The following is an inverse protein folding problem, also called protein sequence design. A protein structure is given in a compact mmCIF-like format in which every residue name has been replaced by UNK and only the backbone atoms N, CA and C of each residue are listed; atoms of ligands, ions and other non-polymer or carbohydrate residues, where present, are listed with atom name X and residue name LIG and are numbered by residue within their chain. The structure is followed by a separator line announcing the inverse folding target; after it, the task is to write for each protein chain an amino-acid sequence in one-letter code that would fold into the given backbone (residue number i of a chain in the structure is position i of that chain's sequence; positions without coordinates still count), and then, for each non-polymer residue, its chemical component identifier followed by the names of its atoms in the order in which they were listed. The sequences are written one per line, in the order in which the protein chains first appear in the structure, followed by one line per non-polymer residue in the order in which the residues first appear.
data_IF_485906277462
#
_entry.id   IF_485906277462
#
_cell.length_a   1.000
_cell.length_b   1.000
_cell.length_c   1.000
_cell.angle_alpha   90.00
_cell.angle_beta   90.00
_cell.angle_gamma   90.00
#
_symmetry.space_group_name_H-M   'P 1'
#
loop_
_entity.id
_entity.type
_entity.pdbx_description
1 polymer ?
#
# COMPACT_ATOMS: atom_id res chain seq x y z
N UNK A 1 55.95 31.90 -38.22
CA UNK A 1 55.28 30.94 -38.38
C UNK A 1 54.65 30.15 -37.35
N UNK A 2 53.48 30.21 -36.47
CA UNK A 2 53.20 29.96 -35.31
C UNK A 2 52.27 28.51 -35.42
N UNK A 3 52.35 27.47 -34.83
CA UNK A 3 51.27 26.36 -35.47
C UNK A 3 50.41 26.74 -34.13
N UNK A 4 48.83 26.96 -34.48
CA UNK A 4 47.77 26.78 -33.17
C UNK A 4 47.57 25.67 -32.50
N UNK A 5 48.09 25.55 -31.17
CA UNK A 5 47.79 24.19 -30.25
C UNK A 5 46.26 23.99 -30.11
N UNK A 6 45.77 23.11 -30.72
CA UNK A 6 44.36 22.27 -30.35
C UNK A 6 44.55 21.20 -29.46
N UNK A 7 43.95 22.21 -28.26
CA UNK A 7 43.29 21.71 -27.05
C UNK A 7 42.17 20.72 -27.32
N UNK A 8 42.54 19.19 -27.46
CA UNK A 8 41.95 18.20 -27.13
C UNK A 8 41.11 18.30 -25.76
N UNK A 9 40.06 19.25 -26.23
CA UNK A 9 38.87 18.77 -24.56
C UNK A 9 38.30 17.76 -24.65
N UNK A 10 39.21 16.88 -23.59
CA UNK A 10 38.86 15.37 -23.17
C UNK A 10 37.42 15.51 -22.87
N UNK A 11 36.43 15.28 -23.43
CA UNK A 11 34.99 14.74 -22.60
C UNK A 11 34.98 13.97 -21.63
N UNK A 12 34.47 14.98 -20.65
CA UNK A 12 34.46 14.05 -19.50
C UNK A 12 33.31 13.71 -19.54
N UNK A 13 32.94 11.85 -18.94
CA UNK A 13 32.08 11.26 -19.68
C UNK A 13 30.93 11.47 -18.43
N UNK A 14 29.84 12.02 -19.40
CA UNK A 14 28.46 12.28 -18.10
C UNK A 14 28.24 10.97 -17.36
N UNK A 15 28.25 11.16 -16.25
CA UNK A 15 27.92 9.95 -15.13
C UNK A 15 26.55 10.28 -15.40
N UNK A 16 25.76 8.91 -15.93
CA UNK A 16 24.60 8.77 -15.61
C UNK A 16 24.36 8.33 -13.94
N UNK A 17 23.80 9.28 -13.21
CA UNK A 17 23.02 8.99 -11.99
C UNK A 17 21.85 7.83 -11.64
N UNK A 18 22.42 6.37 -11.61
CA UNK A 18 21.49 5.33 -11.18
C UNK A 18 20.69 5.62 -10.28
N UNK A 19 20.71 6.45 -9.53
CA UNK A 19 19.64 6.68 -7.89
C UNK A 19 18.25 6.79 -8.09
N UNK A 20 17.80 7.57 -8.96
CA UNK A 20 15.89 7.79 -9.41
C UNK A 20 15.38 6.07 -9.41
N UNK A 21 16.44 4.96 -9.83
CA UNK A 21 15.78 4.24 -10.32
C UNK A 21 16.02 2.66 -8.97
N UNK A 22 16.49 3.05 -8.38
CA UNK A 22 17.31 2.53 -7.19
C UNK A 22 15.79 2.79 -5.81
N UNK A 23 15.73 4.25 -6.14
CA UNK A 23 14.61 4.38 -5.02
C UNK A 23 13.32 4.14 -5.17
N UNK A 24 12.79 4.25 -6.33
CA UNK A 24 11.32 3.76 -6.60
C UNK A 24 11.36 2.17 -6.64
N UNK A 25 12.05 1.44 -7.09
CA UNK A 25 12.33 -0.05 -6.40
C UNK A 25 12.27 -0.22 -5.35
N UNK A 26 12.94 0.68 -4.23
CA UNK A 26 12.65 0.92 -2.69
C UNK A 26 11.29 0.63 -2.30
N UNK A 27 10.74 1.99 -2.80
CA UNK A 27 9.83 2.26 -2.70
C UNK A 27 8.61 1.31 -2.90
N UNK A 28 8.50 0.53 -4.22
CA UNK A 28 7.50 -0.71 -4.59
C UNK A 28 7.98 -1.66 -4.20
N UNK A 29 9.31 -1.85 -3.77
CA UNK A 29 9.19 -3.25 -2.48
C UNK A 29 8.66 -3.05 -1.34
N UNK A 30 9.22 -1.62 -0.74
CA UNK A 30 8.11 -1.30 0.70
C UNK A 30 6.95 -1.24 0.87
N UNK A 31 6.24 -0.55 0.48
CA UNK A 31 4.46 -0.93 -0.31
C UNK A 31 4.12 -2.08 -0.83
N UNK A 32 4.58 -3.11 -1.09
CA UNK A 32 4.29 -4.71 -1.38
C UNK A 32 4.79 -5.26 -0.04
N UNK A 33 5.80 -5.37 0.50
CA UNK A 33 5.99 -5.67 2.08
C UNK A 33 5.15 -5.39 2.70
N UNK A 34 5.10 -4.09 3.24
CA UNK A 34 3.51 -3.35 3.95
C UNK A 34 2.27 -4.44 4.04
N UNK A 35 1.93 -4.09 3.09
CA UNK A 35 0.82 -4.95 2.09
C UNK A 35 0.32 -6.38 2.61
N UNK A 36 1.81 -6.84 1.98
CA UNK A 36 1.54 -8.12 2.29
C UNK A 36 2.13 -8.54 3.87
N UNK A 37 2.51 -8.57 4.39
CA UNK A 37 3.01 -8.78 5.81
C UNK A 37 1.72 -8.31 6.79
N UNK A 38 1.02 -7.06 6.15
CA UNK A 38 -0.44 -6.76 6.41
C UNK A 38 -1.36 -7.78 6.65
N UNK A 39 -1.54 -8.85 5.65
CA UNK A 39 -2.54 -9.95 5.71
C UNK A 39 -1.85 -11.15 6.34
N UNK A 40 -0.56 -11.52 6.67
CA UNK A 40 -0.40 -12.98 6.60
C UNK A 40 0.85 -12.40 8.62
N UNK A 41 1.10 -11.42 8.75
CA UNK A 41 1.90 -11.37 9.93
C UNK A 41 0.80 -10.68 11.13
N UNK A 42 0.64 -9.27 11.63
CA UNK A 42 0.30 -9.15 12.61
C UNK A 42 -1.51 -8.92 13.06
N UNK A 43 -1.79 -8.57 13.98
CA UNK A 43 -2.86 -8.36 14.56
C UNK A 43 -3.68 -7.30 13.36
N UNK A 44 -4.96 -7.45 13.31
CA UNK A 44 -5.71 -6.18 12.74
C UNK A 44 -6.61 -5.82 13.55
N UNK A 45 -7.48 -6.39 14.45
CA UNK A 45 -8.40 -6.33 15.53
C UNK A 45 -8.02 -6.13 17.13
N UNK A 46 -8.56 -5.73 17.97
CA UNK A 46 -8.13 -6.16 19.23
C UNK A 46 -10.04 -5.69 19.79
N UNK A 47 -10.34 -7.12 20.47
CA UNK A 47 -11.60 -7.64 21.05
C UNK A 47 -10.87 -7.46 22.39
N UNK A 48 -11.90 -6.26 23.26
CA UNK A 48 -11.80 -6.01 24.32
C UNK A 48 -11.85 -7.08 25.65
N UNK A 49 -11.55 -7.40 26.48
CA UNK A 49 -12.20 -8.42 27.46
C UNK A 49 -13.52 -7.72 28.46
N UNK A 50 -13.37 -6.42 28.54
CA UNK A 50 -13.80 -5.82 29.41
C UNK A 50 -13.88 -4.12 28.71
N UNK A 51 -15.01 -3.76 27.81
CA UNK A 51 -15.12 -2.64 27.51
C UNK A 51 -14.80 -1.43 28.48
N UNK A 52 -14.80 -1.13 29.82
CA UNK A 52 -14.53 -0.40 30.54
C UNK A 52 -13.29 0.07 30.68
N UNK A 53 -12.76 -1.17 30.69
CA UNK A 53 -10.62 -1.25 31.13
C UNK A 53 -9.72 -1.38 29.82
N UNK A 54 -10.19 -1.39 28.85
CA UNK A 54 -9.64 -1.46 27.73
C UNK A 54 -8.70 -3.05 27.33
N UNK A 55 -8.83 -3.76 28.44
CA UNK A 55 -7.75 -4.79 29.21
C UNK A 55 -7.66 -6.12 27.76
N UNK A 56 -6.58 -6.30 27.35
CA UNK A 56 -6.92 -7.32 26.03
C UNK A 56 -7.21 -9.14 26.26
N UNK A 57 -8.62 -9.35 25.57
CA UNK A 57 -8.62 -10.59 25.57
C UNK A 57 -7.52 -11.40 24.43
N UNK A 58 -8.10 -10.62 23.40
CA UNK A 58 -7.54 -11.34 21.73
C UNK A 58 -7.04 -10.54 21.24
N UNK A 59 -6.33 -10.54 20.18
CA UNK A 59 -5.95 -9.65 19.03
C UNK A 59 -5.96 -11.12 17.62
N UNK A 60 -7.06 -10.49 16.80
CA UNK A 60 -7.70 -11.02 15.54
C UNK A 60 -6.52 -10.67 14.46
N UNK A 61 -6.04 -11.37 13.62
CA UNK A 61 -5.73 -11.64 12.58
C UNK A 61 -6.22 -11.54 11.14
N UNK A 62 -6.19 -11.04 10.07
CA UNK A 62 -6.54 -11.38 9.01
C UNK A 62 -7.06 -12.65 8.78
N UNK A 63 -6.88 -13.57 9.42
CA UNK A 63 -7.46 -14.57 8.97
C UNK A 63 -8.26 -15.11 10.00
N UNK A 64 -8.19 -14.58 11.40
CA UNK A 64 -9.07 -14.90 12.25
C UNK A 64 -10.35 -13.82 12.11
N UNK A 65 -10.05 -12.37 11.32
CA UNK A 65 -11.62 -11.89 11.22
C UNK A 65 -12.55 -12.96 9.57
N UNK A 66 -11.77 -13.30 8.92
CA UNK A 66 -12.10 -14.19 7.82
C UNK A 66 -13.00 -15.53 8.40
N UNK A 67 -12.66 -16.41 9.63
CA UNK A 67 -13.28 -17.29 10.16
C UNK A 67 -14.28 -16.81 10.27
N UNK A 68 -14.10 -15.54 12.12
CA UNK A 68 -15.51 -14.86 12.39
C UNK A 68 -16.74 -14.47 11.19
N UNK A 69 -15.96 -14.01 10.52
CA UNK A 69 -17.58 -13.78 9.11
C UNK A 69 -18.01 -14.51 8.59
N UNK A 70 -17.26 -15.61 7.98
CA UNK A 70 -17.37 -16.76 7.57
C UNK A 70 -18.64 -17.92 8.26
N UNK A 71 -18.00 -17.69 9.69
CA UNK A 71 -18.81 -18.90 10.50
C UNK A 71 -19.76 -18.24 10.90
N UNK A 72 -20.54 -16.38 10.76
CA UNK A 72 -21.62 -16.02 10.93
C UNK A 72 -21.68 -15.47 12.51
N UNK A 73 -20.59 -15.62 13.04
CA UNK A 73 -20.21 -15.35 14.72
C UNK A 73 -20.30 -13.68 14.88
N UNK A 74 -20.30 -12.87 13.57
CA UNK A 74 -20.61 -11.20 13.76
C UNK A 74 -21.45 -11.16 12.63
N UNK A 75 -22.02 -9.54 12.26
CA UNK A 75 -22.67 -9.84 11.56
C UNK A 75 -21.80 -8.88 10.72
N UNK A 76 -22.33 -9.39 9.41
CA UNK A 76 -20.92 -8.67 8.21
C UNK A 76 -21.99 -8.41 7.19
N UNK A 77 -21.34 -7.59 6.29
CA UNK A 77 -22.00 -7.29 4.83
C UNK A 77 -21.06 -7.79 3.69
N UNK A 78 -21.64 -7.06 2.52
CA UNK A 78 -20.72 -8.42 1.28
C UNK A 78 -19.39 -7.94 0.95
N UNK A 79 -19.30 -6.54 1.33
CA UNK A 79 -17.81 -5.84 1.00
C UNK A 79 -16.90 -6.74 1.72
N UNK A 80 -17.34 -6.67 3.08
CA UNK A 80 -16.43 -7.48 4.41
C UNK A 80 -16.32 -8.46 4.15
N UNK A 81 -17.33 -9.32 3.84
CA UNK A 81 -16.93 -10.88 3.97
C UNK A 81 -16.21 -11.42 2.34
N UNK A 82 -16.21 -10.25 1.07
CA UNK A 82 -15.54 -10.27 0.03
C UNK A 82 -14.29 -10.22 0.20
N UNK A 83 -14.08 -8.89 1.27
CA UNK A 83 -12.38 -8.72 1.24
C UNK A 83 -12.12 -9.46 2.18
N UNK A 84 -12.52 -9.51 3.32
CA UNK A 84 -11.50 -10.97 4.23
C UNK A 84 -11.54 -12.29 3.36
N UNK A 85 -12.18 -12.80 2.57
CA UNK A 85 -11.98 -14.03 1.82
C UNK A 85 -11.10 -13.74 0.63
N UNK A 86 -10.83 -13.02 -0.25
CA UNK A 86 -10.41 -13.00 -1.68
C UNK A 86 -9.80 -11.83 -2.33
N UNK A 87 -10.97 -10.67 -1.77
CA UNK A 87 -11.17 -9.02 -2.64
C UNK A 87 -9.49 -8.75 -2.02
N UNK A 88 -9.32 -8.53 -0.52
CA UNK A 88 -8.35 -8.38 -0.05
C UNK A 88 -6.73 -8.46 -0.81
N UNK A 89 -7.15 -9.88 -0.40
CA UNK A 89 -5.22 -10.67 -1.39
C UNK A 89 -5.65 -10.06 -3.08
N UNK A 90 -6.26 -10.64 -3.75
CA UNK A 90 -6.19 -9.68 -4.98
C UNK A 90 -5.62 -7.86 -5.04
N UNK A 91 -6.37 -7.03 -4.28
CA UNK A 91 -6.20 -6.42 -4.05
C UNK A 91 -4.35 -5.50 -3.80
N UNK A 92 -4.00 -6.44 -2.90
CA UNK A 92 -2.75 -6.78 -2.75
C UNK A 92 -1.47 -7.06 -3.57
N UNK A 93 -2.13 -8.07 -4.04
CA UNK A 93 -1.32 -8.54 -5.51
C UNK A 93 -1.18 -7.81 -6.22
N UNK A 94 -2.27 -7.14 -6.88
CA UNK A 94 -2.50 -6.34 -7.74
C UNK A 94 -2.15 -5.07 -7.86
N UNK A 95 -1.98 -4.20 -6.92
CA UNK A 95 -1.01 -3.17 -6.57
C UNK A 95 0.37 -3.18 -6.46
N UNK A 96 0.98 -4.34 -6.02
CA UNK A 96 1.97 -4.94 -5.65
C UNK A 96 2.79 -4.89 -7.37
N UNK A 97 2.14 -5.96 -7.95
CA UNK A 97 2.94 -6.32 -9.38
C UNK A 97 2.77 -5.20 -10.20
N UNK A 98 1.76 -4.03 -9.53
CA UNK A 98 1.67 -2.48 -10.63
C UNK A 98 2.27 -1.56 -10.13
N UNK A 99 2.97 -1.84 -9.05
CA UNK A 99 4.01 -1.10 -8.09
C UNK A 99 5.37 -1.69 -9.01
N UNK A 100 5.97 -2.39 -8.90
CA UNK A 100 6.86 -3.45 -9.62
C UNK A 100 6.98 -3.03 -11.18
N UNK A 101 5.85 -3.30 -12.02
CA UNK A 101 5.95 -2.57 -13.11
C UNK A 101 6.24 -1.14 -13.53
N UNK A 102 5.83 -0.62 -12.94
CA UNK A 102 6.30 1.09 -12.63
C UNK A 102 7.65 1.09 -12.32
N UNK A 103 8.09 0.51 -11.45
CA UNK A 103 9.48 0.82 -11.22
C UNK A 103 10.83 0.21 -12.01
N UNK A 104 10.06 -0.70 -12.50
CA UNK A 104 11.00 -1.47 -13.74
C UNK A 104 10.76 -0.80 -15.28
N UNK A 105 9.72 -0.81 -15.35
CA UNK A 105 8.73 0.37 -16.55
C UNK A 105 7.95 1.54 -16.33
N UNK A 106 8.90 2.55 -16.53
CA UNK A 106 7.98 3.92 -15.54
C UNK A 106 7.04 4.27 -17.17
N UNK A 107 5.69 4.09 -17.43
CA UNK A 107 5.14 4.42 -18.28
C UNK A 107 3.59 5.22 -17.41
N UNK A 108 3.31 5.84 -18.15
CA UNK A 108 2.36 7.13 -17.20
C UNK A 108 0.68 5.97 -17.01
N UNK A 109 0.81 5.36 -18.07
CA UNK A 109 -0.48 4.16 -18.41
C UNK A 109 -0.58 3.41 -16.71
N UNK A 110 0.75 2.98 -16.38
CA UNK A 110 0.90 2.23 -14.98
C UNK A 110 0.73 2.74 -14.12
N UNK A 111 1.58 4.02 -14.41
CA UNK A 111 1.33 5.02 -12.86
C UNK A 111 -0.38 5.58 -12.70
N UNK A 112 -0.92 5.83 -13.67
CA UNK A 112 -2.30 5.84 -13.61
C UNK A 112 -3.05 4.64 -12.85
N UNK A 113 -2.68 3.83 -13.75
CA UNK A 113 -3.43 2.60 -13.45
C UNK A 113 -3.37 2.26 -11.53
N UNK A 114 -2.03 2.28 -11.67
CA UNK A 114 -1.39 1.69 -9.63
C UNK A 114 -1.99 3.20 -8.72
N UNK A 115 -2.15 4.33 -9.09
CA UNK A 115 -3.45 5.42 -8.30
C UNK A 115 -4.57 5.07 -8.57
N UNK A 116 -5.40 4.39 -9.28
CA UNK A 116 -6.52 4.11 -9.42
C UNK A 116 -6.76 2.88 -8.48
N UNK A 117 -5.77 1.89 -8.30
CA UNK A 117 -5.69 0.81 -7.72
C UNK A 117 -5.71 0.81 -6.10
N UNK A 118 -4.66 1.81 -6.00
CA UNK A 118 -4.24 2.02 -4.44
C UNK A 118 -5.76 2.54 -3.53
N UNK A 119 -6.15 3.73 -4.39
CA UNK A 119 -7.13 4.07 -4.00
C UNK A 119 -8.18 3.78 -3.60
N UNK A 120 -8.25 2.81 -5.19
CA UNK A 120 -9.83 1.69 -4.58
C UNK A 120 -9.36 0.28 -3.76
N UNK A 121 -8.18 0.45 -3.70
CA UNK A 121 -7.74 -0.10 -2.38
C UNK A 121 -7.89 0.21 -0.37
N UNK A 122 -7.54 1.85 -0.91
CA UNK A 122 -8.18 2.39 0.32
C UNK A 122 -9.55 2.47 0.52
N UNK A 123 -10.26 2.68 -0.75
CA UNK A 123 -11.53 3.00 0.26
C UNK A 123 -12.52 1.27 0.49
N UNK A 124 -12.19 0.20 0.04
CA UNK A 124 -12.39 -1.04 -0.16
C UNK A 124 -12.07 -1.08 1.27
N UNK A 125 -11.27 -1.25 1.85
CA UNK A 125 -10.16 -1.42 2.76
C UNK A 125 -11.01 -1.08 4.35
N UNK A 126 -11.37 0.31 3.73
CA UNK A 126 -12.13 1.33 4.80
C UNK A 126 -13.59 0.70 4.93
N UNK A 127 -14.10 0.54 3.60
CA UNK A 127 -15.27 0.18 4.13
C UNK A 127 -15.53 -2.07 4.48
N UNK A 128 -14.68 -1.97 4.19
CA UNK A 128 -14.69 -3.47 5.03
C UNK A 128 -14.37 -3.48 6.10
N UNK A 129 -13.51 -2.54 6.61
CA UNK A 129 -13.46 -2.58 8.10
C UNK A 129 -14.38 -2.02 8.93
N UNK A 130 -14.64 -0.73 8.64
CA UNK A 130 -16.50 -0.22 8.90
C UNK A 130 -17.60 -1.44 9.00
N UNK A 131 -17.75 -2.74 7.99
CA UNK A 131 -18.32 -3.33 8.05
C UNK A 131 -20.45 -2.82 8.22
N UNK A 132 -20.80 -3.60 8.61
CA UNK A 132 -21.79 -2.95 9.14
C UNK A 132 -21.89 -1.81 9.99
N UNK A 133 -21.26 -1.23 10.40
CA UNK A 133 -21.37 -0.32 12.05
C UNK A 133 -21.55 0.76 11.13
N UNK A 134 -21.69 2.03 11.88
CA UNK A 134 -22.33 3.46 11.99
C UNK A 134 -20.61 3.79 11.88
N UNK A 135 -20.65 5.56 11.41
CA UNK A 135 -19.51 5.77 10.73
C UNK A 135 -19.28 6.32 12.16
N UNK A 136 -19.92 6.70 12.96
CA UNK A 136 -19.54 7.14 14.65
C UNK A 136 -18.81 6.13 15.23
N UNK A 137 -19.47 4.74 15.51
CA UNK A 137 -19.03 3.56 15.78
C UNK A 137 -17.62 3.13 15.31
N UNK A 138 -17.69 3.33 13.75
CA UNK A 138 -16.53 3.04 13.16
C UNK A 138 -15.06 3.74 13.81
N UNK A 139 -15.55 4.86 14.10
CA UNK A 139 -15.00 5.85 14.72
C UNK A 139 -14.23 5.77 15.82
N UNK A 140 -15.42 5.66 16.79
CA UNK A 140 -14.96 4.95 17.74
C UNK A 140 -13.91 3.55 18.43
N UNK A 141 -14.60 2.48 17.41
CA UNK A 141 -13.42 1.68 16.87
C UNK A 141 -12.59 1.65 16.29
N UNK A 142 -12.14 2.71 15.87
CA UNK A 142 -10.72 2.86 15.00
C UNK A 142 -9.56 2.73 15.79
N UNK A 143 -9.80 3.37 17.18
CA UNK A 143 -8.88 2.95 18.52
C UNK A 143 -8.94 1.55 18.58
N UNK A 144 -9.28 0.91 18.27
CA UNK A 144 -8.74 -0.97 18.18
C UNK A 144 -8.10 -1.44 17.11
N UNK A 145 -7.96 -0.42 16.26
CA UNK A 145 -6.78 -0.62 14.60
C UNK A 145 -5.82 -1.67 15.23
N UNK A 146 -4.88 -1.93 14.95
CA UNK A 146 -3.78 -2.76 15.51
C UNK A 146 -2.50 -2.27 14.46
N UNK A 147 -1.36 -2.86 14.01
CA UNK A 147 -0.41 -2.44 13.28
C UNK A 147 -0.79 -3.44 11.98
N UNK A 148 -1.76 -4.61 11.50
CA UNK A 148 -2.15 -4.83 10.35
C UNK A 148 -2.69 -4.02 9.59
N UNK A 149 -3.71 -3.40 10.56
CA UNK A 149 -4.63 -2.63 10.19
C UNK A 149 -4.07 -1.45 9.08
N UNK A 150 -3.03 -0.86 10.11
CA UNK A 150 -2.19 0.20 9.97
C UNK A 150 -1.14 -0.12 8.63
N UNK A 151 -0.68 -1.12 8.44
CA UNK A 151 0.27 -1.27 7.61
C UNK A 151 -0.45 -1.42 6.45
N UNK A 152 -1.53 -2.11 6.03
CA UNK A 152 -1.98 -2.22 4.48
C UNK A 152 -2.62 -0.51 4.28
N UNK A 153 -3.02 0.09 5.22
CA UNK A 153 -3.37 1.72 5.05
C UNK A 153 -2.29 1.97 4.54
N UNK A 154 -1.00 2.40 5.38
CA UNK A 154 0.44 2.80 4.96
C UNK A 154 0.99 2.43 3.67
N UNK A 155 0.75 1.10 3.35
CA UNK A 155 1.23 0.27 2.04
C UNK A 155 0.65 0.83 1.07
N UNK A 156 -0.81 1.17 0.66
CA UNK A 156 -1.68 1.62 -0.26
C UNK A 156 -1.20 3.12 -0.36
N UNK A 157 -0.80 3.79 0.80
CA UNK A 157 -0.59 4.85 0.87
C UNK A 157 0.85 5.71 -0.10
N UNK A 158 1.79 4.56 0.54
CA UNK A 158 3.04 4.59 -0.23
C UNK A 158 3.06 4.47 -1.48
N UNK A 159 2.06 3.19 -2.55
CA UNK A 159 2.17 3.07 -3.69
C UNK A 159 1.42 4.03 -4.23
N UNK A 160 0.42 4.73 -3.75
CA UNK A 160 -0.24 5.94 -3.96
C UNK A 160 0.57 7.07 -4.25
N UNK A 161 1.46 7.36 -3.39
CA UNK A 161 2.57 8.50 -3.47
C UNK A 161 3.78 7.88 -4.41
N UNK A 162 4.36 6.86 -4.57
CA UNK A 162 5.23 6.58 -5.46
C UNK A 162 4.48 6.77 -6.99
N UNK A 163 2.97 6.07 -7.30
CA UNK A 163 2.49 6.51 -8.70
C UNK A 163 2.00 8.03 -8.97
N UNK A 164 2.08 8.83 -7.45
CA UNK A 164 1.67 10.38 -8.23
C UNK A 164 3.26 11.19 -8.31
N UNK A 165 4.00 10.36 -8.06
CA UNK A 165 5.56 11.58 -7.99
C UNK A 165 6.03 11.34 -9.96
N UNK A 166 5.28 9.69 -10.05
CA UNK A 166 5.75 8.89 -11.45
C UNK A 166 4.50 9.51 -12.51
N UNK A 167 4.16 10.52 -12.51
CA UNK A 167 3.39 11.15 -13.31
C UNK A 167 3.41 12.49 -13.53
N UNK A 168 4.78 13.02 -12.94
CA UNK A 168 5.48 14.15 -12.85
C UNK A 168 6.27 14.63 -14.46
N UNK A 169 5.61 15.84 -15.00
CA UNK A 169 6.52 16.13 -16.06
C UNK A 169 7.93 15.81 -16.07
N UNK A 170 8.32 15.16 -16.80
CA UNK A 170 9.75 14.68 -16.76
C UNK A 170 10.45 17.21 -17.01
N UNK A 171 10.63 17.69 -16.24
CA UNK A 171 11.43 18.80 -16.53
C UNK A 171 12.89 18.57 -17.65
N UNK A 172 12.57 18.52 -18.95
CA UNK A 172 13.70 18.78 -19.60
C UNK A 172 14.41 19.96 -19.99
N UNK A 173 15.39 20.04 -18.92
CA UNK A 173 16.29 20.93 -18.49
C UNK A 173 17.74 20.61 -19.51
#
# INVERSE_FOLDING_TARGET
MSAPFSESVASVPARISSKPKAAALAAAAAGAVLLVTSLVGPGWLYVPANPAAQVPAMTLSFGDLHDLTAGGMVPTNGIQDAYLSWLGWMLVAAVSVLAVALAVAPRRSLAWLLVVASVVGLVVTTLALKGPLSWGDFIDEAKNLRIGGYLVIIGFIVTLVLAAISLRPRREL
#
